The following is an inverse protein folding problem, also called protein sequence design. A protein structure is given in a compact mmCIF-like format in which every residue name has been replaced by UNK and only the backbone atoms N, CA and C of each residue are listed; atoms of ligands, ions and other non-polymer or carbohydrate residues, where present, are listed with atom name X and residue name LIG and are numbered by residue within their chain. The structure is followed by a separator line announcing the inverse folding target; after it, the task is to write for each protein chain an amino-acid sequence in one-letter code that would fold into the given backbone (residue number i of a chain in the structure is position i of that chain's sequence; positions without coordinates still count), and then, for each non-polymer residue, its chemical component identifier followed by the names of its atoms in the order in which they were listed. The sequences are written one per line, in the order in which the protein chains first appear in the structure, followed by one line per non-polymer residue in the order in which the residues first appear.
data_IF_066468148721
#
_entry.id   IF_066468148721
#
_cell.length_a   1.000
_cell.length_b   1.000
_cell.length_c   1.000
_cell.angle_alpha   90.00
_cell.angle_beta   90.00
_cell.angle_gamma   90.00
#
_symmetry.space_group_name_H-M   'P 1'
#
loop_
_entity.id
_entity.type
_entity.pdbx_description
1 polymer ?
#
# COMPACT_ATOMS: atom_id res chain seq x y z
N UNK A 1 28.14 -7.89 11.33
CA UNK A 1 28.29 -9.39 10.10
C UNK A 1 26.34 -9.40 10.50
N UNK A 2 25.09 -9.27 9.66
CA UNK A 2 24.31 -10.28 9.34
C UNK A 2 24.09 -11.46 8.91
N UNK A 3 23.55 -12.26 9.34
CA UNK A 3 24.16 -13.77 9.26
C UNK A 3 22.68 -13.79 7.49
N UNK A 4 23.59 -14.25 6.66
CA UNK A 4 23.09 -14.42 5.16
C UNK A 4 22.07 -15.77 5.75
N UNK A 5 21.78 -16.56 6.63
CA UNK A 5 20.95 -17.96 6.28
C UNK A 5 19.80 -18.28 6.36
N UNK A 6 18.74 -16.99 6.55
CA UNK A 6 17.19 -17.58 6.71
C UNK A 6 16.48 -16.82 5.25
N UNK A 7 17.08 -16.41 4.25
CA UNK A 7 16.86 -15.90 3.43
C UNK A 7 15.54 -16.69 2.59
N UNK A 8 15.10 -17.86 2.58
CA UNK A 8 14.11 -19.02 1.53
C UNK A 8 12.47 -18.91 2.11
N UNK A 9 12.31 -17.96 2.94
CA UNK A 9 11.02 -18.29 3.39
C UNK A 9 9.88 -17.01 3.41
N UNK A 10 10.64 -15.57 3.46
CA UNK A 10 9.69 -14.58 3.36
C UNK A 10 9.18 -14.51 1.96
N UNK A 11 7.86 -14.06 1.77
CA UNK A 11 6.88 -14.34 0.86
C UNK A 11 6.55 -15.93 0.13
N UNK A 12 7.08 -16.87 0.85
CA UNK A 12 6.41 -18.15 0.61
C UNK A 12 5.62 -18.98 1.55
N UNK A 13 4.23 -18.84 1.77
CA UNK A 13 3.31 -19.01 0.95
C UNK A 13 3.31 -17.41 0.44
N UNK A 14 3.09 -16.77 -0.70
CA UNK A 14 2.59 -15.33 -1.04
C UNK A 14 1.37 -15.54 -1.06
N UNK A 15 1.12 -13.92 0.43
CA UNK A 15 -0.71 -13.91 -0.16
C UNK A 15 -0.79 -12.50 -1.11
N UNK A 16 -1.66 -13.12 -1.49
CA UNK A 16 -1.97 -11.44 -2.34
C UNK A 16 -3.10 -10.70 -2.01
N UNK A 17 -3.46 -9.42 -1.88
CA UNK A 17 -4.79 -8.51 -1.22
C UNK A 17 -4.77 -7.94 -2.52
N UNK A 18 -6.35 -7.13 -2.33
CA UNK A 18 -6.44 -5.90 -3.60
C UNK A 18 -7.37 -5.02 -2.56
N UNK A 19 -7.50 -3.59 -3.17
CA UNK A 19 -8.69 -2.98 -3.26
C UNK A 19 -10.30 -3.52 -3.32
N UNK A 20 -11.16 -3.56 -2.50
CA UNK A 20 -12.21 -4.09 -3.17
C UNK A 20 -13.06 -3.18 -3.92
N UNK A 21 -12.93 -1.99 -4.12
CA UNK A 21 -13.41 -1.03 -4.98
C UNK A 21 -13.10 -1.23 -6.72
N UNK A 22 -11.94 -2.15 -6.71
CA UNK A 22 -11.66 -2.23 -7.64
C UNK A 22 -12.61 -3.54 -8.58
N UNK A 23 -13.44 -3.83 -7.70
CA UNK A 23 -14.30 -4.90 -8.49
C UNK A 23 -15.86 -4.21 -8.57
N UNK A 24 -15.93 -3.17 -8.50
CA UNK A 24 -16.96 -1.83 -8.99
C UNK A 24 -16.85 -1.65 -10.46
N UNK A 25 -15.67 -1.74 -10.68
CA UNK A 25 -15.43 -1.66 -12.56
C UNK A 25 -16.45 -2.66 -13.51
N UNK A 26 -16.71 -1.62 -14.43
CA UNK A 26 -17.71 -2.63 -15.37
C UNK A 26 -18.94 -3.04 -14.55
N UNK A 27 -19.84 -2.67 -13.57
CA UNK A 27 -20.99 -2.70 -12.48
C UNK A 27 -22.18 -2.91 -13.39
N UNK A 28 -22.19 -1.95 -14.14
CA UNK A 28 -23.78 -2.18 -15.43
C UNK A 28 -23.79 -3.40 -16.04
N UNK A 29 -21.97 -4.23 -16.39
CA UNK A 29 -22.03 -5.31 -17.08
C UNK A 29 -22.10 -6.65 -16.28
N UNK A 30 -21.45 -6.40 -14.84
CA UNK A 30 -21.50 -7.24 -13.87
C UNK A 30 -23.01 -7.54 -13.32
N UNK A 31 -23.61 -6.56 -13.17
CA UNK A 31 -25.21 -6.54 -12.57
C UNK A 31 -26.29 -5.63 -13.34
N UNK A 32 -26.69 -6.57 -14.67
CA UNK A 32 -27.75 -5.72 -15.50
C UNK A 32 -28.70 -4.93 -14.51
N UNK A 33 -29.48 -3.70 -15.08
CA UNK A 33 -30.09 -3.22 -14.71
C UNK A 33 -30.53 -2.84 -12.90
N UNK A 34 -28.99 -2.62 -11.82
CA UNK A 34 -28.79 -2.32 -10.85
C UNK A 34 -28.72 -0.92 -10.93
N UNK A 35 -29.30 -0.04 -10.26
CA UNK A 35 -29.11 1.27 -10.08
C UNK A 35 -28.05 1.53 -8.55
N UNK A 36 -27.10 1.96 -8.92
CA UNK A 36 -26.10 2.46 -7.84
C UNK A 36 -25.09 1.74 -7.70
N UNK A 37 -24.10 2.37 -6.74
CA UNK A 37 -23.00 0.84 -6.86
C UNK A 37 -23.16 0.05 -6.08
N UNK A 38 -22.41 -1.48 -6.62
CA UNK A 38 -22.39 -2.71 -6.13
C UNK A 38 -22.43 -2.79 -4.62
N UNK A 39 -23.08 -3.37 -3.96
CA UNK A 39 -22.96 -3.69 -2.14
C UNK A 39 -21.04 -4.34 -2.16
N UNK A 40 -21.30 -3.99 -0.65
CA UNK A 40 -19.50 -4.51 -0.32
C UNK A 40 -19.81 -6.32 -0.82
N UNK A 41 -20.92 -6.94 -0.36
CA UNK A 41 -20.52 -8.29 -0.63
C UNK A 41 -20.53 -8.68 -2.09
N UNK A 42 -21.53 -7.74 -2.93
CA UNK A 42 -21.35 -7.93 -4.74
C UNK A 42 -20.15 -7.98 -4.87
N UNK A 43 -19.31 -6.94 -4.73
CA UNK A 43 -17.71 -6.96 -5.13
C UNK A 43 -16.67 -8.12 -4.71
N UNK A 44 -16.91 -8.22 -3.15
CA UNK A 44 -16.42 -9.49 -2.39
C UNK A 44 -16.64 -10.77 -3.24
N UNK A 45 -17.85 -11.17 -3.37
CA UNK A 45 -18.35 -12.23 -4.19
C UNK A 45 -17.85 -12.55 -5.91
N UNK A 46 -17.67 -11.24 -6.27
CA UNK A 46 -17.07 -11.03 -7.77
C UNK A 46 -15.06 -11.00 -6.92
N UNK A 47 -14.47 -10.50 -6.21
CA UNK A 47 -13.57 -10.99 -5.52
C UNK A 47 -12.72 -12.48 -5.92
N UNK A 48 -13.77 -12.92 -4.59
CA UNK A 48 -14.08 -14.55 -4.85
C UNK A 48 -13.65 -15.26 -5.97
N UNK A 49 -14.04 -14.85 -7.29
CA UNK A 49 -13.82 -15.45 -8.33
C UNK A 49 -12.12 -15.45 -8.77
N UNK A 50 -11.87 -14.58 -8.36
CA UNK A 50 -10.20 -14.23 -8.80
C UNK A 50 -9.30 -15.60 -8.51
N UNK A 51 -8.43 -16.03 -9.13
CA UNK A 51 -7.64 -17.19 -8.76
C UNK A 51 -6.53 -16.53 -8.18
N UNK A 52 -6.09 -17.39 -7.03
CA UNK A 52 -4.97 -16.90 -5.99
C UNK A 52 -5.68 -15.85 -4.96
N UNK A 53 -6.65 -15.04 -5.39
CA UNK A 53 -6.55 -14.10 -4.14
C UNK A 53 -6.80 -14.91 -3.28
N UNK A 54 -6.25 -14.20 -2.00
CA UNK A 54 -6.71 -14.51 -0.32
C UNK A 54 -6.97 -13.86 0.48
N UNK A 55 -7.24 -12.19 0.34
CA UNK A 55 -7.01 -11.45 0.98
C UNK A 55 -7.78 -10.06 0.47
N UNK A 56 -8.03 -9.39 1.06
CA UNK A 56 -8.81 -8.31 0.47
C UNK A 56 -8.54 -6.86 2.04
N UNK A 57 -7.93 -5.70 1.42
CA UNK A 57 -8.28 -4.20 2.16
C UNK A 57 -9.56 -3.65 1.85
N UNK A 58 -10.26 -3.29 3.18
CA UNK A 58 -11.45 -2.70 3.04
C UNK A 58 -11.17 -1.24 3.66
N UNK A 59 -11.98 -0.21 3.04
CA UNK A 59 -12.45 1.06 3.18
C UNK A 59 -13.08 1.53 4.49
N UNK A 60 -12.46 1.69 5.25
CA UNK A 60 -13.24 3.06 6.90
C UNK A 60 -13.19 3.94 6.22
N UNK A 61 -15.04 4.36 6.75
CA UNK A 61 -15.87 3.49 7.09
C UNK A 61 -16.61 3.39 5.78
N UNK A 62 -16.66 3.32 4.65
CA UNK A 62 -17.54 3.09 3.41
C UNK A 62 -17.99 1.34 3.28
N UNK A 63 -16.97 0.61 3.84
CA UNK A 63 -17.34 -0.66 3.62
C UNK A 63 -17.83 -1.29 4.76
N UNK A 64 -17.96 -0.73 5.91
CA UNK A 64 -17.83 -1.32 7.06
C UNK A 64 -19.39 -0.42 7.81
N UNK A 65 -20.58 -1.55 6.52
CA UNK A 65 -22.14 -0.67 7.29
C UNK A 65 -22.77 -1.42 8.20
N UNK A 66 -22.35 -2.35 8.59
CA UNK A 66 -22.81 -3.77 9.24
C UNK A 66 -21.65 -4.12 10.85
N UNK A 67 -21.87 -5.32 11.42
CA UNK A 67 -20.80 -5.59 12.64
C UNK A 67 -19.57 -6.25 12.05
N UNK A 68 -18.76 -6.02 12.09
CA UNK A 68 -16.98 -5.91 11.67
C UNK A 68 -16.74 -7.28 11.60
N UNK A 69 -17.22 -8.33 12.85
CA UNK A 69 -17.05 -9.68 13.07
C UNK A 69 -17.96 -10.42 11.72
N UNK A 70 -19.13 -10.05 11.55
CA UNK A 70 -20.44 -10.55 10.73
C UNK A 70 -19.45 -9.91 9.45
N UNK A 71 -19.25 -9.17 9.02
CA UNK A 71 -18.39 -8.87 7.74
C UNK A 71 -17.26 -9.76 7.64
N UNK A 72 -16.77 -9.45 8.70
CA UNK A 72 -15.39 -11.14 8.24
C UNK A 72 -16.09 -12.36 8.34
N UNK A 73 -16.88 -12.95 8.68
CA UNK A 73 -16.95 -14.02 9.10
C UNK A 73 -17.36 -14.37 7.22
N UNK A 74 -18.43 -12.94 6.82
CA UNK A 74 -19.05 -13.35 5.55
C UNK A 74 -17.91 -13.69 4.34
N UNK A 75 -16.87 -12.78 4.62
CA UNK A 75 -15.58 -12.77 3.33
C UNK A 75 -14.87 -14.02 3.36
N UNK A 76 -14.92 -14.67 4.79
CA UNK A 76 -14.32 -15.89 5.39
C UNK A 76 -15.31 -16.98 4.46
N UNK A 77 -15.94 -17.22 4.63
CA UNK A 77 -17.08 -17.62 4.08
C UNK A 77 -17.00 -17.92 2.38
N UNK A 78 -16.88 -17.03 1.84
CA UNK A 78 -16.34 -16.94 0.20
C UNK A 78 -14.69 -17.30 0.18
N UNK A 79 -14.52 -17.50 1.26
CA UNK A 79 -12.25 -18.19 0.98
C UNK A 79 -11.54 -16.64 0.88
N UNK A 80 -11.70 -15.63 1.64
CA UNK A 80 -11.37 -14.46 2.14
C UNK A 80 -11.04 -13.81 3.08
N UNK A 81 -9.82 -13.57 3.27
CA UNK A 81 -9.56 -13.03 4.47
C UNK A 81 -9.53 -11.21 4.66
N UNK A 82 -9.56 -10.56 5.60
CA UNK A 82 -8.93 -9.04 5.68
C UNK A 82 -7.57 -9.07 5.74
N UNK A 83 -6.94 -7.97 4.70
CA UNK A 83 -5.43 -8.25 5.14
C UNK A 83 -5.38 -6.54 5.96
N UNK A 84 -6.12 -5.71 6.17
CA UNK A 84 -6.06 -4.37 6.59
C UNK A 84 -7.37 -3.64 6.24
N UNK A 85 -7.36 -2.65 6.95
CA UNK A 85 -8.29 -1.52 6.78
C UNK A 85 -7.55 -0.58 6.35
N UNK A 86 -7.82 0.93 5.47
CA UNK A 86 -7.61 1.97 4.85
C UNK A 86 -8.61 2.80 5.04
N UNK A 87 -8.05 3.99 5.95
CA UNK A 87 -9.30 5.36 6.10
C UNK A 87 -9.39 6.08 5.23
N UNK A 88 -10.41 6.42 4.88
CA UNK A 88 -11.03 7.64 3.83
C UNK A 88 -11.54 8.78 4.36
N UNK A 89 -10.67 9.41 4.68
CA UNK A 89 -10.72 11.13 5.31
C UNK A 89 -11.62 11.59 3.82
N UNK A 90 -11.28 12.05 2.45
CA UNK A 90 -11.38 12.11 1.78
C UNK A 90 -12.99 12.41 1.21
N UNK A 91 -13.43 11.29 1.73
CA UNK A 91 -15.01 11.11 1.00
C UNK A 91 -16.06 12.25 1.94
N UNK A 92 -15.47 12.11 3.23
CA UNK A 92 -16.12 13.91 3.90
C UNK A 92 -15.39 14.53 3.49
N UNK A 93 -16.54 15.82 3.18
CA UNK A 93 -16.28 17.19 2.56
C UNK A 93 -15.74 17.65 3.98
N UNK A 94 -15.99 17.44 5.49
CA UNK A 94 -15.49 18.26 6.20
C UNK A 94 -14.19 18.39 6.30
N UNK A 95 -13.51 16.98 5.89
CA UNK A 95 -11.39 17.16 6.09
C UNK A 95 -11.09 17.64 4.62
N UNK A 96 -11.72 18.29 3.62
CA UNK A 96 -10.88 19.22 2.68
C UNK A 96 -9.82 19.68 3.09
N UNK A 97 -10.19 20.59 4.00
CA UNK A 97 -8.94 21.58 4.28
C UNK A 97 -8.00 20.84 5.37
N UNK A 98 -7.91 19.36 5.05
CA UNK A 98 -6.90 18.50 6.25
C UNK A 98 -8.15 17.65 7.20
N UNK A 99 -7.37 16.64 7.20
CA UNK A 99 -8.24 16.11 8.65
C UNK A 99 -7.25 15.90 10.08
N UNK A 100 -6.34 15.79 9.95
CA UNK A 100 -5.61 15.74 11.36
C UNK A 100 -4.91 17.54 11.06
N UNK A 101 -4.70 17.98 10.32
CA UNK A 101 -4.34 18.97 10.25
C UNK A 101 -5.14 20.51 9.78
N UNK A 102 -6.55 20.29 9.76
CA UNK A 102 -7.31 20.65 9.94
C UNK A 102 -7.54 22.49 10.48
N UNK A 103 -8.05 23.70 10.25
CA UNK A 103 -7.56 24.84 11.39
C UNK A 103 -8.37 24.67 12.48
N UNK A 104 -10.01 24.14 12.39
CA UNK A 104 -10.37 24.26 13.60
C UNK A 104 -9.84 22.66 14.25
N UNK A 105 -10.21 22.65 15.55
CA UNK A 105 -9.64 21.74 16.29
C UNK A 105 -11.13 20.44 16.44
N UNK A 106 -12.09 21.08 16.38
CA UNK A 106 -13.10 19.95 16.57
C UNK A 106 -13.18 19.11 15.09
N UNK A 107 -12.55 19.80 13.89
CA UNK A 107 -12.92 18.43 12.92
C UNK A 107 -11.55 17.91 12.80
N UNK A 108 -9.96 17.86 13.54
CA UNK A 108 -9.32 17.47 13.60
C UNK A 108 -10.34 16.40 14.75
N UNK A 109 -9.92 16.63 15.75
CA UNK A 109 -10.76 15.55 17.24
C UNK A 109 -11.55 14.68 16.33
N UNK A 110 -12.66 15.16 15.17
CA UNK A 110 -13.49 14.06 14.21
C UNK A 110 -12.77 13.21 13.71
N UNK A 111 -11.87 13.93 13.34
CA UNK A 111 -11.11 12.88 12.14
C UNK A 111 -10.31 11.63 12.92
N UNK A 112 -9.57 12.30 14.19
CA UNK A 112 -8.95 11.30 14.95
C UNK A 112 -9.93 10.15 15.14
N UNK A 113 -10.70 10.58 16.03
CA UNK A 113 -11.80 9.86 16.93
C UNK A 113 -12.54 8.85 15.36
N UNK A 114 -12.69 9.12 14.50
CA UNK A 114 -12.98 8.43 13.50
C UNK A 114 -11.99 7.36 13.33
N UNK A 115 -10.78 7.54 13.06
CA UNK A 115 -9.77 7.21 13.00
C UNK A 115 -9.81 5.69 14.31
N UNK A 116 -10.00 6.26 15.62
CA UNK A 116 -10.02 5.22 16.38
C UNK A 116 -11.12 4.35 16.25
N UNK A 117 -11.89 4.54 15.80
CA UNK A 117 -13.10 3.72 15.64
C UNK A 117 -13.08 2.93 14.78
N UNK A 118 -12.26 3.31 13.47
CA UNK A 118 -11.62 2.35 12.58
C UNK A 118 -10.92 1.49 13.19
N UNK A 119 -9.66 1.82 14.00
CA UNK A 119 -9.12 0.30 14.69
C UNK A 119 -9.82 -0.42 15.43
N UNK A 120 -10.78 0.02 16.00
CA UNK A 120 -11.68 -0.67 16.64
C UNK A 120 -12.40 -1.66 15.90
N UNK A 121 -13.06 -1.24 14.56
CA UNK A 121 -13.66 -2.05 13.95
C UNK A 121 -12.48 -3.10 13.23
N UNK A 122 -11.60 -2.63 12.32
CA UNK A 122 -10.25 -3.24 12.23
C UNK A 122 -10.18 -4.82 12.90
N UNK A 123 -9.80 -4.53 14.50
CA UNK A 123 -9.76 -5.46 15.34
C UNK A 123 -11.01 -6.39 15.63
N UNK A 124 -12.05 -5.91 15.45
CA UNK A 124 -13.11 -6.48 15.47
C UNK A 124 -13.49 -7.46 14.38
N UNK A 125 -12.79 -7.05 13.39
CA UNK A 125 -12.72 -7.78 12.03
C UNK A 125 -11.85 -8.88 11.94
N UNK A 126 -11.04 -9.02 12.97
CA UNK A 126 -9.53 -10.16 13.35
C UNK A 126 -8.50 -9.19 12.65
N UNK A 127 -8.72 -8.68 12.14
CA UNK A 127 -7.13 -7.41 10.99
C UNK A 127 -6.32 -7.08 12.23
N UNK A 128 -5.28 -6.61 12.52
CA UNK A 128 -4.45 -6.03 12.92
C UNK A 128 -3.47 -4.89 12.22
N UNK A 129 -4.26 -4.53 10.82
CA UNK A 129 -3.45 -3.30 10.05
C UNK A 129 -4.39 -1.96 10.47
N UNK A 130 -4.28 -0.93 10.00
CA UNK A 130 -5.01 0.17 9.63
C UNK A 130 -3.78 1.22 8.76
N UNK A 131 -3.98 0.71 7.34
CA UNK A 131 -3.81 2.30 6.76
C UNK A 131 -3.99 3.27 6.60
N UNK A 132 -3.34 4.37 7.02
CA UNK A 132 -3.92 5.50 7.23
C UNK A 132 -2.82 6.28 6.06
N UNK A 133 -3.96 7.30 4.18
CA UNK A 133 -3.15 7.91 3.64
C UNK A 133 -3.87 9.74 4.18
N UNK A 134 -3.16 10.16 4.34
CA UNK A 134 -3.41 11.97 4.98
C UNK A 134 -3.29 12.81 3.66
N UNK A 135 -4.07 11.99 2.49
CA UNK A 135 -4.01 13.12 1.08
C UNK A 135 -4.14 14.34 1.63
N UNK A 136 -5.75 14.74 2.24
CA UNK A 136 -6.44 16.43 2.56
C UNK A 136 -4.78 16.97 3.77
N UNK A 137 -4.45 16.33 4.45
CA UNK A 137 -3.20 17.01 5.07
C UNK A 137 -2.11 17.09 4.21
N UNK A 138 -1.97 18.74 3.77
CA UNK A 138 -1.51 19.59 3.29
C UNK A 138 -1.69 20.89 2.73
N UNK A 139 -0.83 21.37 1.91
CA UNK A 139 -1.12 23.11 1.62
C UNK A 139 -1.42 23.01 -0.40
N UNK A 140 -1.83 24.11 -0.69
CA UNK A 140 -2.02 24.63 -2.59
C UNK A 140 -0.90 25.69 -2.17
N UNK A 141 -1.49 26.64 -1.50
CA UNK A 141 -0.79 28.07 -1.86
C UNK A 141 0.63 28.67 -0.50
N UNK A 142 1.41 29.66 -0.99
CA UNK A 142 2.10 30.39 -0.26
C UNK A 142 1.01 30.95 1.44
N UNK A 143 1.51 31.22 2.30
CA UNK A 143 1.05 31.61 3.08
C UNK A 143 -0.63 31.05 3.68
N UNK A 144 -0.81 30.33 3.56
CA UNK A 144 -2.20 29.60 3.27
C UNK A 144 -1.79 28.66 5.07
N UNK A 145 -0.89 28.63 5.55
CA UNK A 145 -0.48 27.75 7.15
C UNK A 145 0.27 28.08 7.68
N UNK A 146 0.26 28.08 9.04
CA UNK A 146 1.69 27.67 9.58
C UNK A 146 1.85 26.68 9.65
N UNK A 147 3.28 26.31 9.18
CA UNK A 147 3.90 25.33 8.45
C UNK A 147 4.22 24.48 10.38
N UNK A 148 4.91 24.79 10.94
CA UNK A 148 5.15 24.13 12.12
C UNK A 148 4.05 23.78 13.26
N UNK A 149 3.27 24.63 12.75
CA UNK A 149 1.75 23.93 13.75
C UNK A 149 1.13 22.97 12.94
N UNK A 150 0.95 23.08 11.70
CA UNK A 150 0.58 22.10 10.71
C UNK A 150 0.80 20.91 11.00
N UNK A 151 2.86 20.78 11.07
CA UNK A 151 3.49 20.04 11.02
C UNK A 151 2.88 19.49 12.94
N UNK A 152 3.23 19.91 13.64
CA UNK A 152 2.86 19.42 15.09
C UNK A 152 1.35 18.71 15.19
N UNK A 153 0.11 19.21 14.62
CA UNK A 153 -0.92 18.34 14.80
C UNK A 153 -0.87 17.29 13.56
N UNK A 154 -0.23 16.70 12.62
CA UNK A 154 -0.03 15.94 12.18
C UNK A 154 0.24 14.94 12.97
N UNK A 155 1.59 15.35 13.72
CA UNK A 155 2.30 14.26 14.60
C UNK A 155 1.46 13.97 15.84
N UNK A 156 0.92 14.59 16.51
CA UNK A 156 0.29 14.92 17.34
C UNK A 156 -1.10 13.90 17.38
N UNK A 157 -1.52 13.65 16.33
CA UNK A 157 -3.18 13.68 15.48
C UNK A 157 -2.10 11.78 15.42
N UNK A 158 -1.68 11.65 14.78
CA UNK A 158 -1.12 10.26 14.83
C UNK A 158 -0.57 9.38 16.15
N UNK A 159 0.39 10.36 17.10
CA UNK A 159 0.85 9.69 18.10
C UNK A 159 -0.88 9.27 18.81
N UNK A 160 -1.50 10.22 19.19
CA UNK A 160 -3.16 9.84 19.76
C UNK A 160 -3.44 8.16 19.05
N UNK A 161 -3.67 8.53 17.71
CA UNK A 161 -4.04 6.96 17.10
C UNK A 161 -3.23 5.86 17.29
N UNK A 162 -1.90 6.04 17.33
CA UNK A 162 -1.15 5.16 18.19
C UNK A 162 -1.03 4.12 19.47
N UNK A 163 -1.89 5.30 20.15
CA UNK A 163 -2.32 5.14 21.57
C UNK A 163 -3.05 4.81 21.81
N UNK A 164 -4.13 4.29 20.86
CA UNK A 164 -5.73 4.05 20.97
C UNK A 164 -5.35 2.56 21.16
N UNK A 165 -5.08 2.03 20.45
CA UNK A 165 -4.32 0.23 20.73
C UNK A 165 -3.15 -0.17 20.04
N UNK A 166 -1.97 0.09 20.95
CA UNK A 166 -0.68 -0.54 20.71
C UNK A 166 -0.41 -1.73 19.90
N UNK A 167 -1.48 -2.94 20.28
CA UNK A 167 -1.06 -4.16 19.37
C UNK A 167 -1.61 -3.88 17.40
N UNK A 168 -2.08 -2.91 17.35
CA UNK A 168 -2.95 -3.06 16.23
C UNK A 168 -1.69 -2.06 15.55
N UNK A 169 -1.09 -2.24 14.26
CA UNK A 169 -0.24 -2.22 13.71
C UNK A 169 -0.72 -0.83 12.74
N UNK A 170 -0.40 0.70 13.03
CA UNK A 170 -0.40 1.73 12.23
C UNK A 170 0.70 1.66 10.96
N UNK A 171 0.03 2.15 9.93
CA UNK A 171 0.84 2.14 8.30
C UNK A 171 0.27 3.62 8.01
N UNK A 172 1.64 4.62 7.33
CA UNK A 172 1.27 5.82 7.30
C UNK A 172 1.51 5.61 5.69
N UNK A 173 0.91 5.45 4.78
CA UNK A 173 1.07 5.11 3.01
C UNK A 173 1.57 7.23 2.38
N UNK A 174 2.55 7.71 2.26
CA UNK A 174 3.34 8.40 1.64
C UNK A 174 2.70 8.56 0.39
N UNK A 175 2.54 10.17 0.03
CA UNK A 175 2.43 10.17 -1.48
C UNK A 175 2.79 12.02 -1.48
N UNK A 176 3.13 12.03 -2.70
CA UNK A 176 3.97 13.36 -3.32
C UNK A 176 3.24 14.72 -2.95
N UNK A 177 1.93 14.60 -3.19
CA UNK A 177 0.96 15.41 -3.21
C UNK A 177 -0.57 14.84 -4.34
N UNK A 178 -1.27 15.39 -4.50
CA UNK A 178 -2.80 14.86 -5.10
C UNK A 178 -3.68 14.31 -3.86
N UNK A 179 -4.78 14.85 -2.86
CA UNK A 179 -5.17 16.35 -4.05
C UNK A 179 -4.82 17.42 -3.29
N UNK A 180 -3.76 17.40 -2.48
CA UNK A 180 -3.00 19.06 -2.25
C UNK A 180 -2.19 19.18 -2.83
N UNK A 181 -1.64 20.46 -3.01
CA UNK A 181 0.20 20.31 -4.17
C UNK A 181 0.73 20.03 -3.68
N UNK A 182 1.15 20.16 -2.56
CA UNK A 182 1.87 19.58 -1.04
C UNK A 182 1.59 18.73 -0.40
N UNK A 183 1.53 17.53 -0.13
CA UNK A 183 1.32 16.59 0.99
C UNK A 183 2.83 16.95 2.19
N UNK A 184 2.04 16.82 3.43
CA UNK A 184 3.15 16.59 4.76
C UNK A 184 3.96 15.81 4.41
N UNK A 185 3.75 14.53 3.90
CA UNK A 185 4.80 13.35 3.67
C UNK A 185 4.66 13.21 2.34
N UNK A 186 5.72 13.78 1.70
CA UNK A 186 5.51 13.57 0.33
C UNK A 186 6.53 12.52 -0.35
N UNK A 187 7.84 11.95 0.94
CA UNK A 187 8.80 10.97 0.50
C UNK A 187 8.87 10.05 1.92
N UNK A 188 9.78 9.10 1.34
CA UNK A 188 10.32 7.95 2.03
C UNK A 188 11.02 8.94 3.87
N UNK A 189 11.63 9.62 3.52
CA UNK A 189 12.85 10.52 4.25
C UNK A 189 11.43 11.06 5.25
N UNK A 190 10.61 12.56 4.62
CA UNK A 190 9.72 12.43 5.54
C UNK A 190 8.70 11.90 6.48
N UNK A 191 8.57 10.93 6.16
CA UNK A 191 7.36 10.20 6.76
C UNK A 191 8.23 9.29 7.68
N UNK A 192 9.80 9.29 7.68
CA UNK A 192 10.40 8.30 8.40
C UNK A 192 10.69 9.44 9.46
N UNK A 193 10.54 11.01 9.13
CA UNK A 193 11.32 12.04 10.68
C UNK A 193 9.86 12.13 11.46
N UNK A 194 8.55 12.23 10.69
CA UNK A 194 7.59 11.99 11.44
C UNK A 194 7.40 10.62 12.12
N UNK A 195 7.33 9.59 11.80
CA UNK A 195 7.86 8.38 12.57
C UNK A 195 8.41 8.62 13.94
N UNK A 196 9.99 9.13 13.45
CA UNK A 196 10.50 9.26 14.93
C UNK A 196 10.15 10.00 15.59
N UNK A 197 9.32 11.26 15.19
CA UNK A 197 8.75 12.13 16.09
C UNK A 197 7.53 11.87 16.75
N UNK A 198 6.91 10.89 16.12
CA UNK A 198 5.60 10.10 17.02
C UNK A 198 6.18 9.15 17.66
N UNK A 199 7.33 8.27 17.93
CA UNK A 199 7.49 7.30 18.79
C UNK A 199 6.84 6.02 19.01
N UNK A 200 6.10 6.10 18.25
CA UNK A 200 5.09 4.80 18.65
C UNK A 200 5.76 4.02 18.04
N UNK A 201 5.57 2.63 18.59
CA UNK A 201 6.21 1.05 18.31
C UNK A 201 5.51 0.30 17.16
N UNK A 202 3.87 0.34 16.62
CA UNK A 202 3.20 0.19 16.20
C UNK A 202 3.11 1.08 15.39
N UNK A 203 4.25 1.56 14.63
CA UNK A 203 3.92 2.77 13.57
C UNK A 203 4.35 2.16 12.24
N UNK A 204 4.21 2.10 11.41
CA UNK A 204 5.22 2.17 10.00
C UNK A 204 5.16 2.59 8.80
N UNK A 205 4.94 1.62 7.53
CA UNK A 205 5.18 2.71 6.36
C UNK A 205 4.38 1.36 5.19
N UNK A 206 3.48 1.82 4.54
CA UNK A 206 2.38 1.10 3.72
C UNK A 206 3.81 1.94 2.72
N UNK A 207 4.33 0.91 1.77
CA UNK A 207 5.14 2.02 0.61
C UNK A 207 4.27 1.21 -0.62
N UNK A 208 3.72 2.25 -1.61
CA UNK A 208 3.18 1.77 -2.87
C UNK A 208 3.85 2.71 -3.86
N UNK A 209 3.73 1.56 -4.95
CA UNK A 209 5.19 1.72 -6.08
C UNK A 209 4.82 2.92 -7.06
N UNK A 210 3.54 3.43 -7.19
CA UNK A 210 3.34 4.42 -7.68
C UNK A 210 3.43 5.87 -7.35
N UNK A 211 3.43 5.85 -5.93
CA UNK A 211 3.86 6.84 -5.08
C UNK A 211 5.13 7.33 -5.20
N UNK A 212 6.02 6.24 -5.13
CA UNK A 212 7.28 5.83 -4.91
C UNK A 212 8.34 6.32 -6.25
N UNK A 213 7.52 6.19 -7.37
CA UNK A 213 7.91 6.60 -8.28
C UNK A 213 7.29 8.35 -8.99
N UNK A 214 6.56 8.85 -8.26
CA UNK A 214 5.79 10.21 -8.18
C UNK A 214 6.68 10.78 -7.55
N UNK A 215 7.41 10.51 -6.62
CA UNK A 215 7.88 11.15 -5.35
C UNK A 215 9.58 11.15 -5.79
N UNK A 216 9.41 10.98 -7.09
CA UNK A 216 10.87 10.88 -7.84
C UNK A 216 11.92 10.43 -7.23
N UNK A 217 11.83 9.11 -6.16
CA UNK A 217 12.13 8.05 -5.56
C UNK A 217 12.40 6.63 -6.21
N UNK A 218 13.27 6.08 -5.63
CA UNK A 218 13.89 4.63 -6.37
C UNK A 218 13.38 3.40 -5.06
N UNK A 219 12.45 2.67 -5.79
CA UNK A 219 11.79 1.76 -4.91
C UNK A 219 12.15 0.95 -3.94
N UNK A 220 13.40 0.32 -4.58
CA UNK A 220 14.19 -0.34 -4.06
C UNK A 220 15.08 0.24 -2.28
N UNK A 221 15.25 1.53 -3.18
CA UNK A 221 15.82 2.33 -2.05
C UNK A 221 15.13 2.55 -1.16
N UNK A 222 13.61 3.31 -1.69
CA UNK A 222 13.20 3.55 -0.26
C UNK A 222 12.61 2.39 0.69
N UNK A 223 12.24 1.39 0.03
CA UNK A 223 12.40 -0.01 0.88
C UNK A 223 13.49 0.01 1.81
N UNK A 224 14.55 -0.23 1.48
CA UNK A 224 15.40 -0.20 1.97
C UNK A 224 15.95 0.47 3.37
N UNK A 225 15.58 2.08 3.37
CA UNK A 225 15.67 3.34 3.97
C UNK A 225 14.31 2.86 5.16
N UNK A 226 13.13 2.43 4.79
CA UNK A 226 12.30 2.64 5.71
C UNK A 226 12.02 0.96 6.47
N UNK A 227 13.13 -0.31 6.06
CA UNK A 227 13.31 -1.00 6.75
C UNK A 227 14.24 -0.43 8.07
N UNK A 228 15.36 0.14 7.80
CA UNK A 228 16.64 0.51 8.19
C UNK A 228 16.14 0.69 9.64
N UNK A 229 15.09 2.01 9.24
CA UNK A 229 14.89 3.15 10.49
C UNK A 229 13.71 2.92 10.98
N UNK A 230 12.37 2.06 10.34
CA UNK A 230 11.23 1.98 10.63
C UNK A 230 10.85 0.15 10.11
N UNK A 231 9.64 -0.17 9.98
CA UNK A 231 9.23 -1.12 9.21
C UNK A 231 8.29 -0.60 8.32
N UNK A 232 8.35 -1.94 7.22
CA UNK A 232 7.80 -1.69 5.65
C UNK A 232 6.38 -2.72 6.68
N UNK A 233 5.25 -1.90 6.78
CA UNK A 233 3.51 -2.88 6.85
C UNK A 233 2.96 -3.25 6.06
N UNK A 234 2.95 -2.57 4.93
CA UNK A 234 2.36 -2.70 3.58
C UNK A 234 3.00 -2.33 1.99
N UNK A 235 3.09 -3.45 1.39
CA UNK A 235 3.55 -2.99 -0.30
C UNK A 235 2.47 -3.00 -0.97
N UNK A 236 2.23 -2.13 -1.59
CA UNK A 236 1.40 -1.63 -2.71
C UNK A 236 1.89 -1.98 -4.09
N UNK A 237 1.42 -2.64 -4.48
CA UNK A 237 2.05 -2.56 -5.76
C UNK A 237 1.10 -1.99 -7.16
N UNK A 238 1.57 -1.57 -8.20
CA UNK A 238 0.89 -0.77 -9.18
C UNK A 238 1.83 -0.44 -10.42
N UNK A 239 1.53 0.29 -10.89
CA UNK A 239 2.92 0.74 -12.07
C UNK A 239 2.02 2.36 -12.55
N UNK A 240 3.04 3.18 -12.65
CA UNK A 240 2.65 4.45 -13.67
C UNK A 240 3.44 5.18 -14.40
N UNK A 241 3.05 6.41 -15.55
CA UNK A 241 4.34 7.22 -15.36
C UNK A 241 5.01 8.38 -14.77
N UNK A 242 5.01 7.77 -13.56
CA UNK A 242 5.65 9.23 -12.33
C UNK A 242 5.03 10.54 -12.51
N UNK A 243 4.06 10.62 -13.05
CA UNK A 243 3.24 11.87 -13.39
C UNK A 243 2.13 12.21 -12.43
N UNK A 244 1.48 10.90 -12.31
CA UNK A 244 0.32 10.87 -11.13
C UNK A 244 0.54 9.99 -10.11
N UNK A 245 -0.81 9.28 -9.86
CA UNK A 245 -0.75 8.27 -9.39
C UNK A 245 -1.84 7.39 -10.63
N UNK A 246 -1.53 6.89 -11.13
CA UNK A 246 -2.39 6.18 -12.28
C UNK A 246 -2.66 4.50 -12.05
N UNK A 247 -2.22 3.97 -10.83
CA UNK A 247 -2.77 2.67 -11.07
C UNK A 247 -3.09 1.90 -11.83
N UNK A 248 -1.26 1.96 -12.67
CA UNK A 248 -2.25 0.27 -13.55
C UNK A 248 -1.33 -0.77 -13.16
N UNK A 249 -1.77 -1.71 -14.22
CA UNK A 249 -1.34 -3.15 -14.01
C UNK A 249 0.33 -3.12 -13.48
N UNK A 250 0.69 -4.04 -12.91
CA UNK A 250 1.80 -4.21 -11.84
C UNK A 250 3.08 -4.55 -13.28
N UNK A 251 4.09 -3.98 -13.37
CA UNK A 251 5.30 -4.15 -14.22
C UNK A 251 5.17 -3.67 -15.52
N UNK A 252 3.60 -2.95 -15.34
CA UNK A 252 3.71 -2.61 -17.22
C UNK A 252 4.24 -1.60 -17.77
N UNK A 253 5.12 -0.58 -16.92
CA UNK A 253 6.09 0.21 -17.37
C UNK A 253 6.99 0.26 -16.36
N UNK A 254 7.34 -0.19 -15.11
CA UNK A 254 8.52 -0.06 -14.72
C UNK A 254 9.11 -1.80 -14.34
N UNK A 255 8.90 -2.46 -15.17
CA UNK A 255 8.93 -4.00 -14.40
C UNK A 255 10.56 -4.29 -13.88
N UNK A 256 11.20 -3.70 -14.23
CA UNK A 256 12.54 -3.88 -13.61
C UNK A 256 12.87 -3.31 -12.35
N UNK A 257 12.06 -2.21 -11.62
CA UNK A 257 12.15 -1.70 -10.57
C UNK A 257 10.86 -2.09 -9.46
N UNK A 258 10.25 -3.01 -9.99
CA UNK A 258 9.20 -3.46 -9.51
C UNK A 258 10.33 -5.36 -9.05
N UNK A 259 10.89 -5.72 -10.08
CA UNK A 259 11.53 -7.22 -9.44
C UNK A 259 12.21 -6.66 -8.30
N UNK A 260 13.62 -5.96 -8.61
CA UNK A 260 14.16 -5.42 -7.68
C UNK A 260 13.71 -4.65 -6.26
N UNK A 261 12.44 -3.78 -6.49
CA UNK A 261 11.89 -4.03 -5.33
C UNK A 261 11.32 -5.17 -4.52
N UNK A 262 10.48 -5.91 -5.12
CA UNK A 262 10.29 -7.43 -4.41
C UNK A 262 11.32 -8.29 -4.36
N UNK A 263 12.45 -8.01 -4.95
CA UNK A 263 13.86 -8.60 -4.20
C UNK A 263 14.06 -8.04 -2.49
N UNK A 264 14.13 -6.78 -2.53
CA UNK A 264 14.56 -5.88 -1.54
C UNK A 264 13.91 -5.85 -0.34
N UNK A 265 12.30 -6.09 -0.65
CA UNK A 265 11.41 -6.35 0.50
C UNK A 265 11.76 -7.51 0.98
N UNK A 266 12.00 -8.88 0.23
CA UNK A 266 12.04 -10.16 0.29
C UNK A 266 13.56 -9.96 1.28
N UNK A 267 14.48 -9.68 1.29
CA UNK A 267 15.68 -9.24 1.85
C UNK A 267 15.82 -8.65 3.25
N UNK A 268 14.45 -7.71 2.92
CA UNK A 268 14.25 -6.89 4.52
C UNK A 268 12.76 -7.96 5.64
N UNK A 269 12.58 -8.45 4.76
CA UNK A 269 12.24 -9.83 6.16
C UNK A 269 10.69 -9.33 5.85
N UNK A 270 10.11 -9.26 5.02
CA UNK A 270 8.71 -8.47 4.83
C UNK A 270 7.70 -9.89 4.39
N UNK A 271 7.33 -9.95 5.50
CA UNK A 271 6.08 -11.22 5.60
C UNK A 271 4.75 -10.74 5.39
N UNK A 272 3.85 -9.22 4.89
CA UNK A 272 2.61 -9.06 4.67
C UNK A 272 2.38 -9.80 2.87
N UNK A 273 1.12 -9.14 2.88
CA UNK A 273 0.75 -9.85 1.82
C UNK A 273 1.12 -8.85 0.65
N UNK A 274 1.18 -8.93 -0.73
CA UNK A 274 1.35 -8.02 -2.13
C UNK A 274 0.15 -7.64 -1.99
N UNK A 275 -0.07 -6.14 -2.06
CA UNK A 275 -1.29 -5.32 -2.40
C UNK A 275 -1.65 -4.93 -3.67
N UNK A 276 -2.80 -4.99 -4.27
CA UNK A 276 -2.86 -4.34 -5.57
C UNK A 276 -3.77 -3.33 -5.51
N UNK A 277 -3.11 -2.22 -6.04
CA UNK A 277 -3.84 -0.87 -5.42
C UNK A 277 -3.55 -0.07 -7.33
N UNK A 278 -4.34 -1.07 -7.96
CA UNK A 278 -4.75 -0.62 -9.05
C UNK A 278 -6.01 -0.51 -9.61
N UNK A 279 -6.43 0.57 -10.23
CA UNK A 279 -6.92 0.85 -10.64
C UNK A 279 -8.32 0.95 -12.23
N UNK A 280 -8.86 -0.38 -12.05
CA UNK A 280 -9.59 -0.79 -13.23
C UNK A 280 -10.88 -0.24 -13.34
N UNK A 281 -11.30 -0.41 -12.36
CA UNK A 281 -12.72 1.00 -11.91
C UNK A 281 -12.60 2.52 -13.02
N UNK A 282 -11.11 2.79 -12.76
CA UNK A 282 -11.17 4.28 -13.74
C UNK A 282 -10.49 4.24 -15.04
N UNK A 283 -10.59 3.07 -15.89
CA UNK A 283 -10.24 2.26 -16.73
C UNK A 283 -11.16 1.59 -17.59
N UNK A 284 -12.24 0.86 -16.86
CA UNK A 284 -12.85 0.67 -17.31
C UNK A 284 -12.66 -1.17 -17.70
N UNK A 285 -11.63 -1.25 -17.16
CA UNK A 285 -10.85 -2.71 -17.70
C UNK A 285 -11.71 -4.30 -16.40
N UNK A 286 -11.63 -5.37 -17.22
CA UNK A 286 -12.08 -6.29 -16.09
C UNK A 286 -11.30 -6.55 -14.97
N UNK A 287 -12.23 -6.80 -13.82
CA UNK A 287 -11.12 -6.45 -12.47
C UNK A 287 -10.38 -7.97 -12.21
N UNK A 288 -11.44 -8.94 -12.64
CA UNK A 288 -11.49 -10.21 -12.27
C UNK A 288 -9.92 -10.50 -12.77
N UNK A 289 -9.87 -10.51 -14.19
CA UNK A 289 -9.16 -10.99 -15.11
C UNK A 289 -7.75 -10.04 -14.49
N UNK A 290 -8.36 -8.73 -14.73
CA UNK A 290 -6.86 -7.33 -14.05
C UNK A 290 -6.17 -8.25 -12.66
N UNK A 291 -6.92 -8.70 -12.14
CA UNK A 291 -6.00 -8.71 -10.90
C UNK A 291 -5.67 -10.19 -10.92
N UNK A 292 -6.17 -11.12 -11.52
CA UNK A 292 -5.42 -12.42 -12.33
C UNK A 292 -4.01 -12.67 -13.00
N UNK A 293 -4.14 -11.60 -13.78
CA UNK A 293 -2.53 -11.14 -14.61
C UNK A 293 -1.72 -10.67 -13.50
N UNK A 294 -2.38 -9.70 -12.83
CA UNK A 294 -1.45 -9.35 -11.72
C UNK A 294 -0.54 -10.60 -10.63
N UNK A 295 -1.42 -11.13 -10.33
CA UNK A 295 -0.79 -12.30 -9.37
C UNK A 295 0.27 -13.01 -10.37
N UNK A 296 -0.73 -13.27 -11.50
CA UNK A 296 0.55 -13.97 -12.47
C UNK A 296 1.89 -13.61 -12.58
N UNK A 297 1.72 -12.07 -12.66
CA UNK A 297 2.93 -11.74 -12.98
C UNK A 297 3.94 -11.30 -11.64
N UNK A 298 3.33 -11.54 -10.42
CA UNK A 298 4.07 -11.43 -9.65
C UNK A 298 5.03 -12.07 -9.46
N UNK A 299 4.08 -13.14 -9.33
CA UNK A 299 4.07 -14.80 -9.43
C UNK A 299 6.09 -15.02 -10.50
N UNK A 300 5.59 -14.46 -11.73
CA UNK A 300 6.83 -14.72 -12.57
C UNK A 300 8.29 -13.92 -11.73
N UNK A 301 8.08 -12.67 -11.58
CA UNK A 301 8.84 -11.82 -10.90
C UNK A 301 9.49 -12.27 -9.56
N UNK A 302 8.69 -13.36 -8.82
CA UNK A 302 9.47 -13.96 -7.88
C UNK A 302 10.54 -14.67 -8.12
N UNK A 303 9.51 -15.64 -9.51
CA UNK A 303 10.57 -16.76 -9.81
C UNK A 303 12.05 -16.16 -10.17
N UNK A 304 11.92 -14.84 -10.51
CA UNK A 304 13.30 -14.09 -11.39
C UNK A 304 14.13 -13.69 -10.14
N UNK A 305 13.29 -13.12 -8.95
CA UNK A 305 14.16 -13.13 -7.59
C UNK A 305 14.78 -14.07 -7.09
N UNK A 306 14.06 -15.31 -7.02
CA UNK A 306 14.64 -16.69 -6.97
C UNK A 306 15.89 -16.86 -7.63
N UNK A 307 16.03 -16.92 -8.75
CA UNK A 307 16.91 -16.82 -9.66
C UNK A 307 18.63 -16.13 -9.31
N UNK A 308 17.86 -14.18 -8.92
CA UNK A 308 19.04 -13.56 -8.73
C UNK A 308 18.82 -13.40 -7.82
N UNK A 309 19.08 -14.15 -6.63
CA UNK A 309 19.17 -14.18 -5.03
C UNK A 309 20.29 -15.28 -5.44
N UNK A 310 20.25 -16.83 -6.33
CA UNK A 310 20.99 -18.30 -6.39
C UNK A 310 22.18 -17.46 -6.88
N UNK A 311 22.28 -16.29 -7.45
CA UNK A 311 23.59 -16.12 -8.94
C UNK A 311 24.72 -15.29 -7.95
N UNK A 312 25.95 -15.87 -7.77
CA UNK A 312 26.82 -15.55 -7.20
C UNK A 312 27.46 -14.34 -7.95
N UNK A 313 27.42 -14.32 -9.71
CA UNK A 313 27.93 -13.31 -9.99
C UNK A 313 27.22 -11.67 -9.85
N UNK A 314 25.74 -11.78 -9.69
CA UNK A 314 25.23 -10.86 -9.13
C UNK A 314 25.67 -10.12 -8.17
N UNK A 315 25.81 -10.91 -7.01
CA UNK A 315 26.26 -10.30 -5.66
C UNK A 315 28.05 -9.77 -5.40
N UNK A 316 28.63 -10.49 -6.27
CA UNK A 316 29.97 -9.41 -6.75
C UNK A 316 30.00 -8.42 -7.24
N UNK A 317 29.27 -8.35 -8.62
CA UNK A 317 28.86 -7.31 -9.43
C UNK A 317 28.23 -6.21 -8.80
N UNK A 318 27.49 -6.32 -8.01
CA UNK A 318 26.72 -5.54 -7.26
C UNK A 318 27.91 -4.64 -5.93
N UNK A 319 28.78 -5.71 -5.04
CA UNK A 319 29.90 -5.60 -4.61
C UNK A 319 30.90 -4.14 -5.04
N UNK A 320 31.01 -4.46 -6.28
CA UNK A 320 31.56 -3.48 -6.83
C UNK A 320 31.28 -2.61 -7.87
N UNK A 321 30.27 -2.04 -7.60
CA UNK A 321 28.93 -1.55 -8.11
C UNK A 321 29.32 -1.55 -9.93
N UNK A 322 29.48 -2.49 -10.37
CA UNK A 322 29.76 -2.60 -11.68
C UNK A 322 28.33 -2.85 -12.46
N UNK A 323 28.03 -1.93 -12.95
CA UNK A 323 26.60 -1.67 -13.30
C UNK A 323 26.29 -2.44 -14.93
N UNK A 324 27.67 -2.86 -15.63
CA UNK A 324 27.50 -3.43 -16.94
C UNK A 324 27.39 -4.77 -16.38
N UNK A 325 27.79 -5.23 -15.81
CA UNK A 325 27.72 -6.47 -15.14
C UNK A 325 26.83 -7.07 -14.34
N UNK A 326 25.95 -5.96 -13.63
CA UNK A 326 25.05 -6.14 -13.03
C UNK A 326 23.30 -6.22 -13.81
N UNK A 327 23.62 -5.24 -14.82
CA UNK A 327 22.75 -5.06 -16.29
C UNK A 327 22.91 -6.75 -16.57
N UNK A 328 23.87 -6.70 -17.49
CA UNK A 328 24.02 -7.99 -18.38
C UNK A 328 23.08 -9.62 -17.71
N UNK A 329 23.62 -9.59 -16.52
CA UNK A 329 23.24 -10.55 -15.42
C UNK A 329 21.63 -10.60 -14.90
N UNK A 330 21.38 -9.53 -15.17
CA UNK A 330 19.77 -9.03 -14.70
C UNK A 330 18.70 -9.72 -15.80
N UNK A 331 19.82 -9.33 -17.12
CA UNK A 331 18.69 -9.36 -18.16
C UNK A 331 18.63 -10.87 -19.06
N UNK A 332 19.79 -11.50 -18.84
CA UNK A 332 19.84 -13.18 -19.30
C UNK A 332 19.08 -13.88 -17.87
N UNK A 333 18.76 -13.51 -16.82
CA UNK A 333 17.72 -14.39 -15.67
C UNK A 333 16.43 -14.05 -15.92
N UNK A 334 16.17 -12.94 -16.50
CA UNK A 334 14.75 -12.27 -16.98
C UNK A 334 14.26 -12.38 -18.16
N UNK A 335 14.96 -12.66 -19.38
CA UNK A 335 14.44 -12.87 -20.80
C UNK A 335 15.33 -14.01 -21.34
N UNK A 336 16.06 -15.25 -20.80
CA UNK A 336 17.09 -16.54 -21.17
C UNK A 336 18.30 -15.99 -21.64
N UNK A 337 19.03 -16.51 -21.74
CA UNK A 337 20.40 -16.57 -21.84
C UNK A 337 20.53 -17.11 -23.24
N UNK A 338 19.32 -17.12 -24.59
CA UNK A 338 19.31 -17.31 -25.60
C UNK A 338 19.97 -16.79 -27.00
N UNK A 339 21.27 -15.66 -26.59
CA UNK A 339 21.48 -14.95 -28.00
C UNK A 339 23.09 -15.64 -28.51
#
# INVERSE_FOLDING_TARGET
MHNFTNWTNALNPTRFATRLNSFASGAHIAWPGQSGKPSVMQMAERAASVEGLTDLDLNYPDHVSEDPAELSRKLGDLGLSINGFAMRYYTNPAFKLGAFTHPAEDVRRDAIDLTKKGIDAAREAGSNLMTIWLGQDGFDYAFQADYAKMWQHEIDGIREVCEHDTDCLISIEYKPNEPRSYSLMPDAATTLLAIKEVGARNLGVTLDFAHVLYADEQPAFAAALIARHSRVLGVHLNDGYAKRDDGLMVGAVHTLQTVELLRQIRRDGYEGAIYFDTFPDLTGLDPVHECEVNIRTVQRMLKVVDRLEQDNRLASAIDRQDSVSTQAIVQELMFGADY
#
